data_IF_814549338036
#
_entry.id   IF_814549338036
#
_cell.length_a   1.000
_cell.length_b   1.000
_cell.length_c   1.000
_cell.angle_alpha   90.00
_cell.angle_beta   90.00
_cell.angle_gamma   90.00
#
_symmetry.space_group_name_H-M   'P 1'
#
loop_
_entity.id
_entity.type
_entity.pdbx_description
1 polymer ?
#
# COMPACT_ATOMS: atom_id res chain seq x y z
N UNK A 1 14.45 -25.66 -3.25
CA UNK A 1 15.30 -24.71 -3.19
C UNK A 1 15.73 -24.13 -2.08
N UNK A 2 17.02 -23.56 -1.28
CA UNK A 2 17.02 -22.68 -0.43
C UNK A 2 16.45 -21.41 -0.61
N UNK A 3 15.82 -20.81 0.11
CA UNK A 3 14.93 -19.42 -0.34
C UNK A 3 16.63 -18.28 -0.09
N UNK A 4 17.03 -17.82 -0.49
CA UNK A 4 18.52 -16.35 -0.63
C UNK A 4 17.11 -15.36 0.89
N UNK A 5 18.05 -15.85 2.11
CA UNK A 5 17.50 -14.53 2.30
C UNK A 5 17.60 -12.93 2.12
N UNK A 6 16.56 -12.00 1.98
CA UNK A 6 16.73 -10.88 1.16
C UNK A 6 17.59 -10.00 1.89
N UNK A 7 18.42 -9.79 0.75
CA UNK A 7 19.75 -9.07 0.94
C UNK A 7 19.74 -8.02 1.11
N UNK A 8 19.85 -7.13 2.40
CA UNK A 8 19.80 -5.97 2.68
C UNK A 8 20.85 -4.97 1.76
N UNK A 9 22.06 -5.58 1.11
CA UNK A 9 23.08 -5.04 0.16
C UNK A 9 22.10 -4.30 -0.99
N UNK A 10 21.31 -5.63 -1.30
CA UNK A 10 21.08 -5.48 -2.83
C UNK A 10 19.35 -4.62 -2.77
N UNK A 11 18.72 -4.79 -1.61
CA UNK A 11 17.69 -3.92 -1.94
C UNK A 11 17.90 -2.41 -1.48
N UNK A 12 18.93 -1.74 -0.51
CA UNK A 12 19.74 -0.93 -0.70
C UNK A 12 20.22 -0.17 -2.58
N UNK A 13 20.71 -1.09 -2.45
CA UNK A 13 21.05 -0.86 -4.61
C UNK A 13 19.59 -0.66 -5.12
N UNK A 14 18.42 -0.92 -5.35
CA UNK A 14 17.18 -1.02 -5.50
C UNK A 14 16.73 0.20 -5.35
N UNK A 15 16.57 0.50 -4.04
CA UNK A 15 16.12 1.44 -2.92
C UNK A 15 16.60 3.16 -3.87
N UNK A 16 18.09 3.07 -4.26
CA UNK A 16 18.93 4.05 -5.15
C UNK A 16 18.30 4.04 -5.99
N UNK A 17 18.39 2.80 -7.05
CA UNK A 17 17.53 2.89 -8.16
C UNK A 17 16.42 4.02 -8.64
N UNK A 18 15.13 3.60 -7.10
CA UNK A 18 14.81 4.32 -7.59
C UNK A 18 14.49 5.63 -7.19
N UNK A 19 15.29 6.51 -6.70
CA UNK A 19 15.64 7.71 -6.49
C UNK A 19 16.04 8.29 -7.66
N UNK A 20 16.68 7.35 -8.26
CA UNK A 20 17.21 7.60 -9.68
C UNK A 20 16.36 7.86 -10.83
N UNK A 21 15.32 6.96 -10.88
CA UNK A 21 14.08 7.14 -11.39
C UNK A 21 12.86 7.59 -11.40
N UNK A 22 12.92 8.03 -10.04
CA UNK A 22 11.41 8.98 -9.55
C UNK A 22 11.32 10.24 -10.65
N UNK A 23 11.78 10.63 -11.67
CA UNK A 23 11.25 12.10 -12.68
C UNK A 23 11.29 10.72 -13.43
N UNK A 24 11.63 9.98 -14.03
CA UNK A 24 11.25 8.84 -15.21
C UNK A 24 9.59 8.60 -14.73
N UNK A 25 9.49 7.52 -13.71
CA UNK A 25 8.34 7.11 -13.44
C UNK A 25 7.57 8.39 -13.22
N UNK A 26 7.71 9.39 -12.31
CA UNK A 26 6.75 10.06 -12.55
C UNK A 26 5.97 10.91 -14.33
N UNK A 27 6.63 11.13 -14.79
CA UNK A 27 6.77 11.25 -16.35
C UNK A 27 6.17 10.34 -16.88
N UNK A 28 6.23 9.13 -16.42
CA UNK A 28 5.92 7.62 -17.58
C UNK A 28 4.09 7.70 -16.84
N UNK A 29 4.04 8.22 -15.76
CA UNK A 29 2.87 7.68 -15.01
C UNK A 29 3.13 5.87 -14.82
N UNK A 30 3.87 5.40 -14.32
CA UNK A 30 4.47 3.93 -13.91
C UNK A 30 5.64 3.64 -13.58
N UNK A 31 5.82 2.61 -12.89
CA UNK A 31 6.84 1.90 -13.14
C UNK A 31 7.79 1.61 -14.35
N UNK A 32 8.51 1.49 -15.18
CA UNK A 32 9.27 1.19 -15.83
C UNK A 32 9.14 -0.71 -16.00
N UNK A 33 9.12 -0.91 -16.55
CA UNK A 33 8.76 -2.77 -16.55
C UNK A 33 10.40 -2.99 -16.06
N UNK A 34 11.39 -3.37 -16.09
CA UNK A 34 12.03 -4.02 -15.51
C UNK A 34 12.60 -3.17 -14.35
N UNK A 35 12.77 -2.23 -13.91
CA UNK A 35 12.75 -1.84 -12.52
C UNK A 35 11.73 -2.70 -11.74
N UNK A 36 10.25 -2.62 -12.02
CA UNK A 36 9.60 -3.39 -11.41
C UNK A 36 9.69 -5.20 -11.45
N UNK A 37 10.16 -5.76 -12.08
CA UNK A 37 10.80 -6.94 -12.40
C UNK A 37 11.81 -6.94 -11.59
N UNK A 38 12.78 -6.18 -11.18
CA UNK A 38 13.93 -5.78 -9.67
C UNK A 38 13.23 -5.45 -8.76
N UNK A 39 12.59 -4.91 -8.08
CA UNK A 39 11.79 -4.91 -7.09
C UNK A 39 10.73 -6.29 -6.82
N UNK A 40 10.57 -7.13 -8.00
CA UNK A 40 9.82 -8.42 -7.20
C UNK A 40 11.10 -9.69 -7.29
N UNK A 41 11.72 -8.90 -7.50
CA UNK A 41 13.37 -10.16 -7.69
C UNK A 41 14.10 -9.53 -5.89
N UNK A 42 13.62 -8.70 -5.58
CA UNK A 42 14.05 -7.82 -4.25
C UNK A 42 12.73 -9.02 -3.36
N UNK A 43 11.53 -9.89 -3.78
CA UNK A 43 10.79 -10.19 -2.77
C UNK A 43 10.00 -9.30 -2.77
N UNK A 44 9.77 -7.80 -3.11
CA UNK A 44 8.54 -6.82 -2.64
C UNK A 44 7.33 -7.02 -3.04
N UNK A 45 6.85 -8.17 -3.97
CA UNK A 45 5.49 -8.54 -4.59
C UNK A 45 5.33 -9.78 -3.11
N UNK A 46 6.10 -10.32 -3.34
CA UNK A 46 5.87 -11.96 -2.43
C UNK A 46 6.55 -11.82 -0.67
N UNK A 47 6.71 -10.88 -0.31
CA UNK A 47 6.72 -10.58 0.75
C UNK A 47 6.06 -11.10 2.21
N UNK A 48 4.45 -11.22 1.40
CA UNK A 48 3.83 -11.62 2.67
C UNK A 48 3.04 -13.03 2.00
N UNK A 49 3.39 -13.64 1.31
CA UNK A 49 2.99 -14.76 0.47
C UNK A 49 3.65 -16.00 0.91
N UNK A 50 2.84 -16.90 1.63
CA UNK A 50 3.66 -18.40 2.29
C UNK A 50 4.89 -18.71 1.71
N UNK A 51 5.46 -19.41 2.67
CA UNK A 51 7.33 -19.79 2.65
C UNK A 51 6.85 -21.35 1.50
N UNK A 52 5.91 -21.97 1.96
CA UNK A 52 5.96 -23.20 1.52
C UNK A 52 5.27 -23.14 0.00
N UNK A 53 4.26 -21.99 -0.70
CA UNK A 53 4.96 -21.66 -1.77
C UNK A 53 5.68 -21.07 -2.30
N UNK A 54 6.53 -20.46 -2.00
CA UNK A 54 7.87 -19.53 -2.49
C UNK A 54 7.60 -18.24 -1.99
N UNK A 55 7.57 -18.23 -1.12
CA UNK A 55 7.07 -16.76 -0.53
C UNK A 55 7.96 -16.35 0.47
N UNK A 56 8.26 -15.20 1.07
CA UNK A 56 8.84 -14.57 2.03
C UNK A 56 8.33 -14.93 3.54
N UNK A 57 7.17 -14.92 3.85
CA UNK A 57 6.18 -14.93 4.92
C UNK A 57 6.55 -13.79 6.15
N UNK A 58 6.88 -12.51 5.75
CA UNK A 58 7.94 -11.81 6.87
C UNK A 58 6.39 -11.44 7.09
N UNK A 59 6.93 -11.13 8.99
CA UNK A 59 6.70 -10.13 9.83
C UNK A 59 5.71 -9.30 9.22
N UNK A 60 4.72 -8.79 9.97
CA UNK A 60 3.84 -7.10 9.43
C UNK A 60 5.21 -6.14 9.76
N UNK A 61 5.95 -6.38 10.35
CA UNK A 61 7.01 -5.45 11.21
C UNK A 61 8.09 -4.93 10.15
N UNK A 62 8.91 -6.27 9.50
CA UNK A 62 9.63 -6.23 9.01
C UNK A 62 9.12 -5.80 7.31
N UNK A 63 7.88 -6.12 6.90
CA UNK A 63 7.67 -5.91 6.02
C UNK A 63 7.04 -4.68 5.40
N UNK A 64 6.13 -3.92 6.42
CA UNK A 64 6.28 -2.50 6.61
C UNK A 64 7.76 -1.85 6.86
N UNK A 65 8.28 -1.89 7.43
CA UNK A 65 9.87 -1.19 7.53
C UNK A 65 10.64 -0.95 6.20
N UNK A 66 10.25 -2.53 5.16
CA UNK A 66 10.88 -1.95 3.82
C UNK A 66 10.25 -1.09 3.20
N UNK A 67 8.99 -1.11 3.17
CA UNK A 67 7.73 -0.35 2.78
C UNK A 67 8.26 0.91 2.69
N UNK A 68 8.18 1.38 4.48
CA UNK A 68 8.74 2.69 4.64
C UNK A 68 10.30 3.43 4.29
N UNK A 69 11.08 2.37 4.19
CA UNK A 69 12.65 2.31 3.56
C UNK A 69 12.50 2.90 2.04
N UNK A 70 11.60 2.31 1.22
CA UNK A 70 11.28 2.19 0.11
C UNK A 70 11.25 3.70 -0.14
N UNK A 71 9.80 3.70 0.02
CA UNK A 71 9.51 5.31 0.12
C UNK A 71 10.08 6.37 0.30
N UNK A 72 10.94 6.53 1.45
CA UNK A 72 12.42 7.12 1.17
C UNK A 72 12.72 7.87 -0.10
N UNK A 73 12.93 6.87 -0.75
CA UNK A 73 13.40 7.35 -2.20
C UNK A 73 12.51 7.35 -2.93
N UNK A 74 11.17 6.76 -3.33
CA UNK A 74 10.66 7.37 -4.06
C UNK A 74 8.83 6.38 -3.63
N UNK A 75 8.04 7.59 -3.80
CA UNK A 75 6.65 7.19 -2.41
C UNK A 75 6.06 6.11 -3.60
N UNK A 76 6.14 6.58 -5.26
CA UNK A 76 5.25 5.55 -5.94
C UNK A 76 5.75 4.13 -6.04
N UNK A 77 6.71 3.95 -5.93
CA UNK A 77 7.33 2.57 -6.09
C UNK A 77 7.05 2.16 -4.82
N UNK A 78 7.15 2.43 -3.45
CA UNK A 78 6.53 1.96 -2.83
C UNK A 78 5.04 1.25 -2.73
N UNK A 79 4.41 2.80 -3.08
CA UNK A 79 3.02 2.45 -3.06
C UNK A 79 2.39 1.35 -3.97
N UNK A 80 3.35 0.84 -5.16
CA UNK A 80 2.84 -0.18 -5.90
C UNK A 80 3.39 -1.90 -5.20
N UNK A 81 4.34 -1.27 -4.44
CA UNK A 81 4.99 -2.66 -3.67
C UNK A 81 3.95 -3.14 -2.59
N UNK A 82 3.34 -1.96 -1.70
CA UNK A 82 2.62 -1.60 -0.94
C UNK A 82 1.03 -3.19 -1.18
N UNK A 83 0.60 -1.82 -2.36
CA UNK A 83 -0.84 -2.91 -2.95
C UNK A 83 -0.09 -4.13 -3.32
N UNK A 84 0.44 -4.25 -4.40
CA UNK A 84 1.00 -5.96 -4.30
C UNK A 84 1.23 -6.64 -3.23
N UNK A 85 1.94 -6.26 -2.68
CA UNK A 85 2.20 -7.14 -1.30
C UNK A 85 1.16 -8.06 -0.20
N UNK A 86 0.20 -6.15 -0.13
CA UNK A 86 -1.19 -6.54 0.94
C UNK A 86 -2.05 -7.29 0.05
N UNK A 87 -1.99 -7.36 -1.26
CA UNK A 87 -2.89 -8.14 -2.21
C UNK A 87 -2.55 -9.48 -2.04
N UNK A 88 -0.74 -9.86 -1.94
CA UNK A 88 -0.62 -11.17 -2.16
C UNK A 88 -0.75 -11.98 -0.78
N UNK A 89 -1.72 -11.61 0.21
CA UNK A 89 -1.98 -12.16 1.23
C UNK A 89 -2.97 -13.23 0.87
N UNK A 90 -3.81 -12.87 -0.04
CA UNK A 90 -4.90 -13.79 -0.79
C UNK A 90 -4.40 -15.09 -1.39
N UNK A 91 -2.91 -14.95 -1.31
CA UNK A 91 -2.34 -16.60 -1.70
C UNK A 91 -2.40 -17.77 -0.38
N UNK A 92 -3.14 -16.73 0.68
CA UNK A 92 -2.98 -17.97 1.99
C UNK A 92 -5.01 -18.34 1.54
N UNK A 93 -5.56 -18.29 1.21
CA UNK A 93 -6.71 -18.89 0.59
C UNK A 93 -7.19 -19.08 -0.24
N UNK A 94 -6.14 -19.41 -1.39
CA UNK A 94 -6.32 -20.26 -2.76
C UNK A 94 -5.74 -21.72 -2.42
N UNK A 95 -5.63 -22.96 -3.12
CA UNK A 95 -4.98 -23.83 -3.22
C UNK A 95 -3.29 -23.59 -3.51
N UNK A 96 -2.45 -24.40 -3.09
CA UNK A 96 -1.01 -24.25 -3.50
C UNK A 96 -0.74 -24.71 -4.74
N UNK A 97 -1.27 -25.55 -5.62
CA UNK A 97 -1.48 -25.75 -6.82
C UNK A 97 -1.30 -24.38 -7.54
N UNK A 98 -2.42 -23.88 -7.83
CA UNK A 98 -3.13 -22.90 -7.87
C UNK A 98 -2.83 -20.78 -7.69
N UNK A 99 -2.33 -21.27 -6.18
CA UNK A 99 -1.71 -19.93 -5.79
C UNK A 99 -0.17 -20.00 -6.43
N UNK A 100 0.49 -20.49 -6.16
CA UNK A 100 2.02 -20.58 -6.27
C UNK A 100 2.26 -20.19 -7.60
N UNK A 101 1.82 -20.58 -8.76
CA UNK A 101 1.91 -19.64 -10.11
C UNK A 101 1.11 -18.51 -10.95
N UNK A 102 0.64 -17.93 -9.47
CA UNK A 102 -0.01 -16.78 -9.54
C UNK A 102 0.86 -15.54 -8.45
N UNK A 103 1.19 -15.72 -7.58
CA UNK A 103 1.49 -15.24 -6.44
C UNK A 103 3.19 -15.30 -6.53
N UNK A 104 3.96 -16.52 -6.76
CA UNK A 104 5.57 -16.82 -6.01
C UNK A 104 6.11 -17.49 -7.35
N UNK A 105 5.79 -17.14 -8.51
CA UNK A 105 6.56 -17.96 -9.57
C UNK A 105 7.54 -16.70 -9.54
N UNK A 106 8.67 -16.82 -9.76
CA UNK A 106 9.85 -16.49 -10.10
C UNK A 106 9.56 -14.45 -10.99
N UNK A 107 9.55 -13.47 -9.85
CA UNK A 107 9.68 -12.55 -10.02
C UNK A 107 7.71 -11.94 -10.65
N UNK A 108 7.23 -12.61 -10.27
CA UNK A 108 5.84 -12.52 -10.51
C UNK A 108 4.78 -10.78 -9.55
N UNK A 109 4.61 -10.32 -10.11
CA UNK A 109 3.94 -8.79 -9.91
C UNK A 109 2.01 -9.38 -9.58
N UNK A 110 1.65 -9.36 -8.37
CA UNK A 110 0.42 -8.92 -8.65
C UNK A 110 -0.33 -7.80 -8.04
N UNK A 111 -1.27 -7.63 -8.42
CA UNK A 111 -2.31 -6.79 -7.47
C UNK A 111 -3.50 -6.64 -7.50
N UNK A 112 -3.97 -5.59 -6.80
CA UNK A 112 -5.99 -5.60 -5.86
C UNK A 112 -6.51 -4.42 -6.10
N UNK A 113 -7.84 -4.12 -6.23
CA UNK A 113 -8.66 -3.75 -5.82
C UNK A 113 -10.13 -3.93 -5.03
N UNK A 114 -9.92 -3.67 -3.69
CA UNK A 114 -10.66 -4.95 -2.94
C UNK A 114 -12.29 -4.44 -3.01
N UNK A 115 -12.10 -2.91 -3.99
CA UNK A 115 -14.06 -2.22 -3.68
C UNK A 115 -14.96 -3.09 -5.28
N UNK A 116 -15.83 -3.65 -4.07
CA UNK A 116 -16.81 -4.94 -5.04
C UNK A 116 -17.64 -4.13 -6.11
N UNK A 117 -16.72 -3.60 -7.58
CA UNK A 117 -17.44 -3.02 -8.55
C UNK A 117 -17.64 -3.85 -9.66
N UNK A 118 -17.30 -5.63 -9.26
CA UNK A 118 -17.52 -6.33 -10.00
C UNK A 118 -18.93 -6.85 -9.81
N UNK A 119 -19.62 -7.94 -10.90
CA UNK A 119 -20.46 -8.76 -11.17
C UNK A 119 -20.37 -9.41 -11.93
N UNK A 120 -21.21 -10.51 -11.41
CA UNK A 120 -20.96 -12.25 -11.90
C UNK A 120 -21.80 -13.52 -11.21
N UNK A 121 -21.87 -14.28 -12.17
CA UNK A 121 -22.16 -15.63 -12.02
C UNK A 121 -21.39 -16.54 -12.02
N UNK A 122 -21.98 -18.01 -11.26
CA UNK A 122 -21.23 -18.89 -11.31
C UNK A 122 -21.28 -19.82 -12.22
N UNK A 123 -20.93 -20.43 -13.57
CA UNK A 123 -21.39 -21.07 -14.82
C UNK A 123 -20.57 -22.31 -14.73
N UNK A 124 -20.56 -23.59 -14.56
CA UNK A 124 -20.11 -24.53 -14.02
C UNK A 124 -18.62 -24.39 -12.97
N UNK A 125 -17.52 -24.72 -13.45
CA UNK A 125 -16.12 -24.51 -13.19
C UNK A 125 -15.79 -23.11 -12.76
N UNK A 126 -16.45 -21.94 -13.25
CA UNK A 126 -15.92 -20.83 -13.70
C UNK A 126 -17.41 -19.88 -13.18
N UNK A 127 -16.58 -18.77 -12.99
CA UNK A 127 -17.30 -17.14 -12.81
C UNK A 127 -17.23 -16.61 -13.71
N UNK A 128 -18.36 -16.22 -14.67
CA UNK A 128 -18.58 -14.92 -15.74
C UNK A 128 -18.62 -13.59 -15.19
N UNK A 129 -17.50 -12.77 -15.27
CA UNK A 129 -17.77 -11.91 -14.59
C UNK A 129 -17.56 -10.45 -15.72
N UNK A 130 -17.98 -9.26 -15.35
CA UNK A 130 -17.83 -8.12 -15.49
C UNK A 130 -17.59 -6.82 -14.66
N UNK A 131 -17.03 -5.47 -14.86
CA UNK A 131 -17.12 -4.88 -14.10
C UNK A 131 -15.90 -4.10 -14.44
N UNK A 132 -15.78 -2.96 -13.97
CA UNK A 132 -14.91 -1.70 -13.60
C UNK A 132 -14.19 -1.16 -12.92
N UNK A 133 -13.41 -0.84 -12.70
CA UNK A 133 -12.60 -0.74 -11.29
C UNK A 133 -11.60 0.52 -11.57
N UNK A 134 -11.82 1.68 -10.81
CA UNK A 134 -10.65 2.39 -10.60
C UNK A 134 -9.44 2.54 -9.25
N UNK A 135 -8.88 3.00 -9.42
CA UNK A 135 -8.12 2.79 -8.53
C UNK A 135 -7.01 1.45 -8.41
N UNK A 136 -6.86 1.14 -9.46
CA UNK A 136 -5.78 -0.06 -9.99
C UNK A 136 -4.64 -0.29 -9.41
N UNK A 137 -3.70 0.51 -9.00
CA UNK A 137 -2.55 0.83 -8.55
C UNK A 137 -1.72 -0.30 -8.49
N UNK A 138 -0.81 -0.38 -9.72
CA UNK A 138 0.52 -1.21 -9.50
C UNK A 138 -0.26 -2.03 -10.80
N UNK A 139 -1.38 -2.00 -11.39
CA UNK A 139 -1.82 -2.72 -12.79
C UNK A 139 -1.24 -2.87 -14.41
N UNK A 140 -0.76 -1.64 -14.21
CA UNK A 140 -0.02 -1.34 -15.43
C UNK A 140 1.74 -2.72 -15.68
N UNK A 141 2.00 -3.29 -14.24
CA UNK A 141 2.94 -4.20 -13.93
C UNK A 141 2.59 -5.48 -14.18
N UNK A 142 1.43 -5.51 -13.47
CA UNK A 142 0.85 -7.13 -12.77
C UNK A 142 0.81 -7.89 -13.77
N UNK A 143 0.91 -9.38 -13.29
CA UNK A 143 0.61 -10.27 -14.00
C UNK A 143 -0.60 -10.79 -13.93
N UNK A 144 -1.25 -10.62 -12.66
CA UNK A 144 -2.48 -10.93 -12.14
C UNK A 144 -3.03 -9.68 -11.39
N UNK A 145 -4.23 -9.59 -11.21
CA UNK A 145 -4.87 -8.66 -10.68
C UNK A 145 -6.25 -9.13 -9.87
N UNK A 146 -6.20 -8.89 -8.58
CA UNK A 146 -7.57 -9.13 -7.44
C UNK A 146 -8.23 -8.39 -7.88
N UNK A 147 -9.76 -8.56 -8.37
CA UNK A 147 -10.58 -8.03 -8.34
C UNK A 147 -12.14 -8.19 -7.37
N UNK A 148 -12.56 -7.01 -6.86
CA UNK A 148 -13.74 -7.09 -5.88
C UNK A 148 -14.92 -7.76 -6.69
N UNK A 149 -15.71 -8.27 -6.41
CA UNK A 149 -16.85 -9.10 -7.29
C UNK A 149 -18.02 -9.87 -5.80
N UNK A 150 -19.18 -9.30 -6.87
CA UNK A 150 -20.31 -9.59 -5.99
C UNK A 150 -20.88 -10.69 -6.63
N UNK A 151 -20.97 -11.62 -6.78
CA UNK A 151 -20.95 -13.15 -7.31
C UNK A 151 -22.21 -13.79 -6.82
N UNK A 152 -23.46 -14.35 -7.68
CA UNK A 152 -24.21 -15.09 -7.18
C UNK A 152 -23.79 -16.85 -7.98
N UNK A 153 -25.00 -17.50 -7.41
CA UNK A 153 -24.54 -18.61 -7.52
C UNK A 153 -25.16 -19.08 -9.02
N UNK A 154 -26.26 -18.59 -9.51
CA UNK A 154 -27.06 -18.28 -10.97
C UNK A 154 -27.49 -16.91 -11.53
N UNK A 155 -27.19 -16.76 -13.18
CA UNK A 155 -27.41 -15.00 -13.66
C UNK A 155 -28.77 -14.54 -13.09
N UNK A 156 -29.40 -15.44 -12.51
CA UNK A 156 -31.16 -15.00 -12.62
C UNK A 156 -31.71 -14.49 -10.70
N UNK A 157 -30.31 -15.15 -10.00
CA UNK A 157 -30.36 -15.17 -8.35
C UNK A 157 -30.79 -13.59 -7.40
N UNK A 158 -31.63 -13.14 -7.15
CA UNK A 158 -31.33 -12.11 -6.49
C UNK A 158 -30.18 -11.25 -6.63
N UNK A 159 -29.74 -10.11 -6.50
CA UNK A 159 -28.00 -9.87 -6.36
C UNK A 159 -28.46 -9.70 -4.93
N UNK A 160 -29.02 -9.18 -4.35
CA UNK A 160 -28.86 -9.21 -2.55
C UNK A 160 -28.08 -10.11 -1.95
N UNK A 161 -28.71 -11.67 -2.22
CA UNK A 161 -27.60 -12.92 -2.22
C UNK A 161 -26.31 -13.43 -2.72
N UNK A 162 -25.29 -12.35 -3.47
CA UNK A 162 -24.71 -12.29 -4.05
C UNK A 162 -23.57 -12.12 -2.98
N UNK A 163 -22.55 -13.02 -3.12
CA UNK A 163 -21.37 -12.93 -2.33
C UNK A 163 -19.93 -11.85 -2.93
N UNK A 164 -19.52 -11.58 -1.52
CA UNK A 164 -18.43 -10.54 -2.00
C UNK A 164 -16.68 -11.52 -1.78
N UNK A 165 -16.31 -11.77 -3.01
CA UNK A 165 -15.37 -12.41 -3.56
C UNK A 165 -13.98 -11.58 -4.07
N UNK A 166 -12.74 -11.64 -3.80
CA UNK A 166 -11.76 -11.21 -4.95
C UNK A 166 -11.69 -12.37 -5.69
N UNK A 167 -11.59 -12.05 -6.77
CA UNK A 167 -11.17 -13.11 -7.98
C UNK A 167 -10.21 -12.62 -8.54
N UNK A 168 -8.90 -13.36 -8.58
CA UNK A 168 -8.06 -13.19 -9.38
C UNK A 168 -7.53 -13.29 -10.92
N UNK A 169 -7.75 -12.58 -11.64
CA UNK A 169 -7.68 -11.96 -13.07
C UNK A 169 -6.32 -11.98 -13.75
N UNK A 170 -6.24 -13.18 -14.62
CA UNK A 170 -4.86 -12.86 -15.78
C UNK A 170 -4.65 -11.23 -16.38
N UNK A 171 -3.86 -10.82 -16.73
CA UNK A 171 -3.53 -9.53 -17.55
C UNK A 171 -4.41 -9.77 -18.60
N UNK A 172 -4.22 -10.85 -19.21
CA UNK A 172 -4.53 -10.90 -20.58
C UNK A 172 -6.16 -10.83 -20.95
N UNK A 173 -6.87 -10.77 -20.08
CA UNK A 173 -8.46 -10.72 -19.71
C UNK A 173 -8.58 -8.91 -19.54
N UNK A 174 -7.98 -8.49 -19.00
CA UNK A 174 -7.63 -7.27 -18.53
C UNK A 174 -7.84 -5.87 -19.61
N UNK A 175 -8.86 -5.00 -20.03
CA UNK A 175 -8.95 -4.11 -20.61
C UNK A 175 -8.13 -2.65 -19.58
N UNK A 176 -7.17 -2.04 -19.71
CA UNK A 176 -6.92 -0.92 -19.42
C UNK A 176 -7.29 0.14 -19.57
N UNK A 177 -7.67 1.42 -18.89
CA UNK A 177 -7.88 2.62 -19.24
C UNK A 177 -7.09 3.65 -18.82
N UNK A 178 -6.64 4.71 -19.59
CA UNK A 178 -5.57 5.55 -19.26
C UNK A 178 -6.49 6.64 -18.32
N UNK A 179 -6.66 6.54 -17.36
CA UNK A 179 -7.56 7.91 -16.19
C UNK A 179 -6.95 8.54 -15.65
N UNK A 180 -5.56 7.61 -15.22
CA UNK A 180 -4.96 8.45 -14.05
C UNK A 180 -3.81 9.69 -14.45
N UNK A 181 -4.84 10.68 -14.65
CA UNK A 181 -3.99 12.35 -14.41
C UNK A 181 -4.06 12.41 -12.87
N UNK A 182 -3.61 12.40 -12.21
CA UNK A 182 -3.45 13.12 -10.97
C UNK A 182 -2.50 13.99 -10.06
N UNK A 183 -2.90 14.91 -9.38
CA UNK A 183 -1.83 15.31 -8.29
C UNK A 183 -0.43 14.41 -8.10
N UNK A 184 -0.35 13.62 -7.70
CA UNK A 184 0.78 12.73 -6.76
C UNK A 184 0.33 11.47 -7.33
N UNK A 185 1.26 10.64 -6.29
CA UNK A 185 1.04 9.47 -6.45
C UNK A 185 1.66 9.05 -8.42
N UNK A 186 1.47 9.52 -9.39
CA UNK A 186 1.68 9.51 -10.59
C UNK A 186 2.34 8.38 -10.99
N UNK A 187 3.33 8.04 -10.53
CA UNK A 187 4.05 6.22 -10.98
C UNK A 187 3.28 5.33 -10.37
N UNK A 188 1.80 5.19 -10.05
CA UNK A 188 1.47 3.99 -9.52
C UNK A 188 0.66 3.60 -10.51
N UNK A 189 0.62 4.26 -11.60
CA UNK A 189 -0.25 3.82 -13.03
C UNK A 189 -2.02 3.27 -12.09
N UNK A 190 -2.80 3.89 -11.19
CA UNK A 190 -3.86 3.69 -10.61
C UNK A 190 -4.90 3.92 -11.59
N UNK A 191 -4.63 3.85 -12.77
CA UNK A 191 -5.85 3.73 -13.87
C UNK A 191 -7.13 2.50 -13.50
N UNK A 192 -8.23 2.70 -14.49
CA UNK A 192 -9.41 1.75 -14.28
C UNK A 192 -8.84 0.53 -15.36
N UNK A 193 -9.25 -0.35 -14.78
CA UNK A 193 -9.68 -1.44 -15.48
C UNK A 193 -10.67 -2.03 -15.55
N UNK A 194 -11.45 -2.70 -16.40
CA UNK A 194 -12.03 -3.17 -17.03
C UNK A 194 -11.95 -5.07 -17.18
N UNK A 195 -13.19 -5.54 -16.72
CA UNK A 195 -13.52 -7.25 -17.51
C UNK A 195 -14.81 -6.69 -17.96
N UNK A 196 -14.88 -7.66 -19.31
CA UNK A 196 -16.68 -8.29 -20.06
C UNK A 196 -17.10 -9.38 -20.25
N UNK A 197 -17.82 -10.11 -19.51
CA UNK A 197 -17.87 -11.11 -19.67
C UNK A 197 -16.85 -12.73 -19.12
N UNK A 198 -15.75 -12.11 -18.55
CA UNK A 198 -14.59 -12.67 -18.85
C UNK A 198 -15.08 -14.21 -17.94
N UNK A 199 -14.45 -15.05 -18.21
CA UNK A 199 -14.75 -16.15 -17.42
C UNK A 199 -13.35 -16.30 -16.73
N UNK A 200 -13.49 -17.05 -15.77
CA UNK A 200 -12.61 -16.97 -14.46
C UNK A 200 -12.83 -18.06 -13.76
N UNK A 201 -11.90 -19.03 -13.40
CA UNK A 201 -11.99 -20.56 -12.43
C UNK A 201 -12.84 -19.80 -11.32
N UNK A 202 -13.72 -20.58 -10.64
CA UNK A 202 -14.02 -20.26 -9.34
C UNK A 202 -12.66 -20.62 -8.03
N UNK A 203 -11.66 -21.77 -8.39
CA UNK A 203 -10.63 -22.02 -7.86
C UNK A 203 -9.80 -20.80 -7.53
N UNK A 204 -9.68 -19.74 -8.57
CA UNK A 204 -9.10 -18.45 -8.64
C UNK A 204 -9.66 -17.55 -7.90
N UNK A 205 -10.56 -17.79 -6.69
CA UNK A 205 -11.25 -16.50 -6.03
C UNK A 205 -11.14 -16.92 -4.87
N UNK A 206 -11.30 -16.15 -3.76
CA UNK A 206 -11.35 -16.29 -2.30
C UNK A 206 -12.25 -15.26 -2.05
N UNK A 207 -12.91 -15.36 -0.65
CA UNK A 207 -13.86 -14.68 0.44
C UNK A 207 -12.93 -14.26 1.43
N UNK A 208 -12.56 -12.71 1.85
CA UNK A 208 -12.12 -12.56 2.86
C UNK A 208 -13.07 -12.26 4.20
N UNK A 209 -12.58 -13.24 5.52
CA UNK A 209 -13.31 -13.07 6.58
C UNK A 209 -14.51 -14.44 6.55
N UNK A 210 -14.50 -15.11 4.99
CA UNK A 210 -15.31 -16.28 5.44
C UNK A 210 -14.65 -17.57 4.91
N UNK A 211 -13.47 -17.54 3.57
CA UNK A 211 -12.92 -18.36 3.88
C UNK A 211 -11.94 -18.89 4.74
N UNK A 212 -11.44 -19.93 5.10
CA UNK A 212 -10.24 -20.57 6.13
C UNK A 212 -9.04 -20.24 5.35
N UNK A 213 -8.12 -19.97 5.76
CA UNK A 213 -6.45 -19.98 5.06
C UNK A 213 -6.74 -21.52 4.62
N UNK A 214 -5.65 -21.94 3.77
CA UNK A 214 -4.85 -22.83 2.99
C UNK A 214 -4.18 -23.43 4.45
N UNK A 215 -3.44 -21.82 4.55
CA UNK A 215 -1.60 -22.05 5.26
C UNK A 215 -2.24 -21.39 7.04
N UNK A 216 -1.65 -22.19 7.80
CA UNK A 216 -1.82 -21.82 9.13
C UNK A 216 -0.67 -20.73 9.87
N UNK A 217 -0.23 -20.34 9.11
CA UNK A 217 0.78 -19.08 9.38
C UNK A 217 0.12 -18.44 9.99
N UNK A 218 0.57 -17.30 11.62
CA UNK A 218 -0.20 -16.25 12.53
C UNK A 218 -0.15 -15.10 11.30
N UNK A 219 0.57 -14.96 10.28
CA UNK A 219 0.59 -13.73 9.00
C UNK A 219 -1.30 -13.40 8.51
N UNK A 220 -1.52 -14.38 8.32
CA UNK A 220 -3.04 -14.65 7.77
C UNK A 220 -4.18 -14.78 9.38
N UNK A 221 -3.78 -14.96 9.89
CA UNK A 221 -4.87 -14.12 11.08
C UNK A 221 -4.65 -12.53 11.28
N UNK A 222 -4.18 -11.66 10.59
CA UNK A 222 -4.33 -10.12 10.73
C UNK A 222 -5.35 -9.47 10.45
N UNK A 223 -5.95 -8.69 11.27
CA UNK A 223 -7.07 -8.00 10.26
C UNK A 223 -6.70 -7.29 9.39
N UNK A 224 -7.31 -8.18 8.39
CA UNK A 224 -7.12 -7.60 6.66
C UNK A 224 -7.25 -5.91 6.45
N UNK A 225 -8.34 -5.07 7.02
CA UNK A 225 -8.43 -4.16 6.50
C UNK A 225 -7.48 -3.29 7.76
N UNK A 226 -6.97 -3.43 8.91
CA UNK A 226 -5.83 -2.74 9.59
C UNK A 226 -4.61 -2.71 9.00
N UNK A 227 -4.20 -4.07 8.35
CA UNK A 227 -3.13 -4.56 7.68
C UNK A 227 -2.70 -3.87 6.33
N UNK A 228 -3.52 -3.26 6.02
CA UNK A 228 -3.61 -2.40 4.83
C UNK A 228 -3.55 -1.28 4.86
N UNK A 229 -3.89 -0.90 5.99
CA UNK A 229 -3.93 0.40 6.82
C UNK A 229 -2.75 0.48 7.07
N UNK A 230 -1.87 -0.07 8.12
CA UNK A 230 -0.90 -0.19 7.94
C UNK A 230 0.17 0.06 6.65
N UNK A 231 0.00 -0.79 5.56
CA UNK A 231 0.85 -0.57 4.71
C UNK A 231 0.93 1.18 4.26
N UNK A 232 -0.36 1.68 3.78
CA UNK A 232 -0.23 3.04 3.67
C UNK A 232 0.04 3.81 4.98
N UNK A 233 -0.03 3.56 5.82
CA UNK A 233 0.94 4.33 7.11
C UNK A 233 2.44 4.27 6.89
N UNK A 234 3.26 2.95 6.86
CA UNK A 234 4.37 2.55 6.34
C UNK A 234 4.95 4.02 5.34
N UNK A 235 4.45 3.63 4.08
CA UNK A 235 4.70 4.48 2.69
C UNK A 235 4.46 5.96 3.14
N UNK A 236 3.53 6.61 3.82
CA UNK A 236 3.39 8.10 4.57
C UNK A 236 4.58 8.45 5.01
N UNK A 237 5.07 7.37 6.50
CA UNK A 237 6.27 7.63 6.85
C UNK A 237 7.30 7.71 5.94
N UNK A 238 7.79 6.62 5.26
CA UNK A 238 8.78 7.46 4.47
C UNK A 238 8.73 8.43 3.58
N UNK A 239 8.03 8.80 3.16
CA UNK A 239 7.86 10.12 2.28
C UNK A 239 7.88 11.31 3.29
N UNK A 240 7.69 11.18 4.37
CA UNK A 240 7.69 12.15 5.02
C UNK A 240 9.22 12.57 5.30
N UNK A 241 9.82 11.24 6.04
CA UNK A 241 11.19 11.01 6.56
C UNK A 241 12.16 12.03 5.04
N UNK A 242 11.75 11.28 4.19
CA UNK A 242 12.49 12.06 2.75
C UNK A 242 12.10 13.17 2.71
N UNK A 243 10.98 13.95 3.28
CA UNK A 243 10.84 15.60 2.95
C UNK A 243 11.95 16.39 3.98
N UNK A 244 11.98 15.54 5.23
CA UNK A 244 12.76 16.02 6.00
C UNK A 244 14.29 16.52 5.28
N UNK A 245 14.67 15.21 4.88
CA UNK A 245 16.21 14.82 3.98
C UNK A 245 16.58 15.40 2.85
N UNK A 246 15.35 15.91 2.21
CA UNK A 246 15.51 16.77 0.97
C UNK A 246 15.55 18.02 1.38
N UNK A 247 15.32 18.55 2.16
CA UNK A 247 15.20 19.99 2.48
C UNK A 247 16.16 19.61 3.46
N UNK A 248 16.91 19.00 4.56
CA UNK A 248 18.33 19.48 5.12
C UNK A 248 19.84 19.72 3.77
N UNK A 249 19.63 18.97 2.74
CA UNK A 249 20.35 18.94 1.80
C UNK A 249 20.71 20.24 1.25
N UNK A 250 19.30 21.25 0.99
CA UNK A 250 20.10 22.41 0.51
C UNK A 250 19.98 23.47 1.49
N UNK A 251 19.12 23.61 2.63
CA UNK A 251 18.81 24.44 3.67
C UNK A 251 20.17 25.25 4.59
N UNK A 252 21.20 24.64 4.52
CA UNK A 252 22.64 25.47 5.27
C UNK A 252 23.29 26.16 3.47
N UNK A 253 22.57 25.95 2.11
CA UNK A 253 23.39 27.00 1.45
C UNK A 253 22.27 27.96 0.80
N UNK A 254 20.90 27.85 1.23
CA UNK A 254 20.17 28.58 0.85
C UNK A 254 19.94 29.72 1.59
N UNK A 255 19.63 31.21 0.85
CA UNK A 255 19.51 32.48 1.56
C UNK A 255 17.98 33.17 0.51
N UNK A 256 17.60 33.33 1.43
CA UNK A 256 16.27 34.34 1.49
C UNK A 256 16.62 35.38 0.38
N UNK A 257 15.52 35.88 -0.59
CA UNK A 257 15.97 37.13 -1.50
C UNK A 257 16.57 38.58 -0.62
N UNK A 258 17.34 39.39 -1.12
CA UNK A 258 18.22 39.95 0.07
C UNK A 258 18.68 39.64 1.29
N UNK A 259 18.75 38.63 1.83
CA UNK A 259 19.39 37.97 2.94
C UNK A 259 20.76 37.83 3.26
N UNK A 260 21.16 37.77 4.08
CA UNK A 260 22.67 37.59 4.04
C UNK A 260 22.53 36.00 4.95
N UNK A 261 21.63 35.93 5.85
CA UNK A 261 21.63 34.52 6.61
C UNK A 261 21.15 33.64 5.57
N UNK A 262 21.75 32.15 5.42
CA UNK A 262 20.96 30.80 5.14
C UNK A 262 19.83 30.89 5.79
N UNK A 263 18.71 30.05 5.37
CA UNK A 263 17.89 29.21 5.94
C UNK A 263 17.68 28.69 7.30
N UNK A 264 19.08 27.84 7.52
CA UNK A 264 19.79 27.05 8.14
C UNK A 264 20.02 27.94 9.95
N UNK A 265 20.50 29.32 9.64
CA UNK A 265 20.64 30.40 10.48
C UNK A 265 19.28 30.88 11.05
N UNK A 266 18.05 30.58 10.45
CA UNK A 266 16.90 31.15 10.74
C UNK A 266 16.63 30.42 12.35
N UNK A 267 16.08 31.18 13.39
CA UNK A 267 15.98 30.49 14.42
C UNK A 267 14.32 29.68 14.48
N UNK A 268 13.43 31.21 13.11
CA UNK A 268 12.06 29.87 12.94
C UNK A 268 12.33 28.72 12.02
N UNK A 269 13.47 28.60 11.06
CA UNK A 269 13.26 27.53 10.49
C UNK A 269 13.80 26.22 11.33
N UNK A 270 14.83 26.36 12.56
CA UNK A 270 15.48 25.26 13.44
C UNK A 270 14.39 25.42 14.57
N UNK A 271 13.60 25.95 14.82
CA UNK A 271 12.30 25.47 15.58
C UNK A 271 11.32 24.66 14.83
N UNK A 272 10.75 24.85 13.77
CA UNK A 272 10.06 24.03 12.88
C UNK A 272 10.29 22.89 12.44
N UNK A 273 11.66 22.86 12.00
CA UNK A 273 12.43 21.72 11.24
C UNK A 273 12.30 20.68 12.85
N UNK A 274 12.74 21.51 13.94
CA UNK A 274 12.59 20.34 15.21
C UNK A 274 11.01 20.03 15.55
N UNK A 275 10.74 20.72 15.34
CA UNK A 275 9.11 20.34 15.85
C UNK A 275 8.69 19.06 14.66
N UNK A 276 8.77 19.70 13.08
CA UNK A 276 8.54 18.38 12.51
C UNK A 276 9.22 16.97 12.36
N UNK A 277 10.98 17.39 12.62
CA UNK A 277 11.70 16.02 13.29
C UNK A 277 10.47 15.32 14.58
N UNK A 278 10.11 16.10 15.45
CA UNK A 278 9.74 14.85 16.44
C UNK A 278 8.33 14.86 16.54
N UNK A 279 7.15 15.39 15.84
CA UNK A 279 6.27 14.73 15.31
C UNK A 279 6.28 13.95 14.52
N UNK A 280 7.33 13.74 13.54
CA UNK A 280 7.66 12.44 12.95
C UNK A 280 8.26 11.14 13.70
N UNK A 281 8.87 11.14 14.71
CA UNK A 281 9.63 10.39 15.18
C UNK A 281 8.43 9.86 16.14
N UNK A 282 7.73 10.77 16.51
CA UNK A 282 6.68 10.44 17.79
C UNK A 282 5.56 9.26 17.07
N UNK A 283 4.52 9.56 16.01
CA UNK A 283 4.25 9.40 14.87
C UNK A 283 4.72 7.82 14.67
N UNK A 284 5.87 7.71 13.88
CA UNK A 284 6.53 6.48 13.95
C UNK A 284 6.43 6.01 15.11
N UNK A 285 6.79 5.92 16.09
CA UNK A 285 7.33 4.92 17.22
C UNK A 285 5.77 4.46 17.67
N UNK A 286 4.87 5.23 17.74
CA UNK A 286 3.26 4.95 18.40
C UNK A 286 3.03 4.33 17.17
N UNK A 287 3.25 4.33 15.72
CA UNK A 287 2.38 3.39 14.91
C UNK A 287 3.41 1.63 14.80
N UNK A 288 4.74 1.59 14.89
CA UNK A 288 5.80 1.02 15.21
C UNK A 288 5.12 -0.05 16.24
N UNK A 289 5.10 0.84 17.69
CA UNK A 289 4.85 0.04 18.70
C UNK A 289 3.63 -0.86 18.97
N UNK A 290 2.34 -0.24 17.91
CA UNK A 290 1.52 -0.68 18.36
C UNK A 290 0.90 -1.79 16.87
N UNK A 291 2.08 -1.78 16.12
CA UNK A 291 1.56 -3.46 14.72
C UNK A 291 2.63 -4.38 15.28
N UNK A 292 3.93 -3.88 16.74
CA UNK A 292 4.46 -4.96 17.03
C UNK A 292 3.44 -5.64 17.96
N UNK A 293 2.93 -4.93 19.02
CA UNK A 293 2.53 -5.14 19.78
C UNK A 293 0.84 -6.25 18.88
N UNK A 294 0.23 -5.89 18.25
CA UNK A 294 -0.69 -6.81 17.37
C UNK A 294 -0.22 -8.11 16.90
N UNK A 295 0.99 -7.73 16.22
CA UNK A 295 1.82 -9.17 15.96
C UNK A 295 2.19 -10.07 16.67
N UNK A 296 2.36 -9.38 17.92
CA UNK A 296 2.56 -10.30 18.84
C UNK A 296 1.62 -10.63 19.23
N UNK A 297 0.62 -10.25 19.63
CA UNK A 297 -0.87 -11.22 20.02
C UNK A 297 -1.71 -11.86 18.75
N UNK A 298 -1.14 -11.40 17.83
CA UNK A 298 -1.71 -12.99 17.10
C UNK A 298 -0.62 -13.91 17.00
N UNK A 299 0.64 -13.61 17.00
CA UNK A 299 1.32 -14.85 17.14
C UNK A 299 1.59 -16.06 18.17
N UNK A 300 0.67 -14.80 19.67
CA UNK A 300 0.22 -15.95 21.01
C UNK A 300 -1.35 -16.70 20.40
N UNK A 301 -1.97 -16.19 19.52
CA UNK A 301 -3.18 -16.66 19.33
C UNK A 301 -3.99 -15.81 19.97
N UNK A 302 -3.75 -14.77 20.34
CA UNK A 302 -4.75 -13.95 21.19
C UNK A 302 -6.12 -13.27 20.10
N UNK A 303 -7.37 -13.45 20.74
CA UNK A 303 -8.18 -12.75 19.96
C UNK A 303 -7.93 -11.25 19.53
N UNK A 304 -8.45 -11.01 18.52
CA UNK A 304 -8.35 -9.63 17.77
C UNK A 304 -9.51 -9.11 17.74
N UNK A 305 -9.92 -9.00 18.88
CA UNK A 305 -11.57 -7.85 18.49
C UNK A 305 -11.40 -6.87 18.05
N UNK A 306 -12.50 -6.01 18.09
CA UNK A 306 -13.01 -5.07 17.74
C UNK A 306 -11.76 -3.72 17.79
N UNK A 307 -11.51 -3.58 19.20
CA UNK A 307 -11.04 -2.54 20.20
C UNK A 307 -9.60 -2.57 19.60
N UNK A 308 -9.14 -3.57 19.32
CA UNK A 308 -7.26 -3.93 18.46
C UNK A 308 -7.40 -3.70 16.97
N UNK A 309 -8.14 -4.28 16.57
CA UNK A 309 -8.24 -3.54 15.11
C UNK A 309 -8.56 -2.26 14.79
N UNK A 310 -9.40 -1.54 15.86
CA UNK A 310 -9.72 0.09 15.92
C UNK A 310 -8.27 0.67 16.10
N UNK A 311 -6.89 -0.23 16.62
CA UNK A 311 -6.27 0.60 17.24
C UNK A 311 -5.16 0.68 16.52
N UNK A 312 -5.01 -0.39 15.49
CA UNK A 312 -4.22 -0.21 14.24
C UNK A 312 -4.80 0.26 13.18
N UNK A 313 -6.31 0.34 12.96
CA UNK A 313 -6.41 1.01 12.00
C UNK A 313 -5.71 2.50 12.53
N UNK A 314 -6.61 3.13 13.68
CA UNK A 314 -6.12 4.27 14.18
C UNK A 314 -4.99 5.24 14.27
N UNK A 315 -3.54 4.41 14.90
CA UNK A 315 -2.16 4.71 14.39
C UNK A 315 -1.74 4.89 13.16
N UNK A 316 -2.48 4.17 12.09
CA UNK A 316 -2.46 3.58 10.60
C UNK A 316 -2.93 5.17 9.94
N UNK A 317 -4.09 5.83 10.06
CA UNK A 317 -4.69 6.59 9.86
C UNK A 317 -3.77 8.07 10.48
N UNK A 318 -3.53 7.74 11.80
CA UNK A 318 -2.42 8.78 12.31
C UNK A 318 -1.51 8.91 11.88
N UNK A 319 -0.96 8.29 11.15
CA UNK A 319 0.61 8.33 10.51
C UNK A 319 0.66 8.60 9.23
N UNK A 320 -0.74 8.20 8.15
CA UNK A 320 -1.04 9.68 6.81
C UNK A 320 -0.87 10.92 7.33
N UNK A 321 -2.18 11.09 8.27
CA UNK A 321 -2.12 12.48 8.60
C UNK A 321 -1.45 13.28 9.30
N UNK A 322 -0.32 12.90 10.09
CA UNK A 322 0.71 13.58 10.66
C UNK A 322 2.13 13.69 9.64
N UNK A 323 2.23 12.67 8.75
CA UNK A 323 2.98 12.41 7.73
C UNK A 323 2.98 13.74 6.88
N UNK A 324 1.73 13.95 6.61
CA UNK A 324 1.44 15.44 5.61
C UNK A 324 1.32 16.38 6.23
N UNK A 325 1.43 16.60 7.15
CA UNK A 325 1.53 17.73 8.15
C UNK A 325 2.88 17.62 7.91
N UNK A 326 3.91 17.05 8.60
CA UNK A 326 5.16 17.56 8.45
C UNK A 326 5.58 17.68 7.05
N UNK A 327 5.58 17.33 6.06
CA UNK A 327 5.93 17.34 4.44
C UNK A 327 5.29 18.80 3.95
N UNK A 328 3.96 19.15 5.05
CA UNK A 328 3.22 20.49 4.42
C UNK A 328 4.61 21.96 5.22
N UNK A 329 4.97 21.32 6.53
CA UNK A 329 5.82 22.18 7.30
C UNK A 329 7.20 22.29 6.74
N UNK A 330 7.83 21.29 6.00
CA UNK A 330 9.42 21.29 5.17
C UNK A 330 8.69 21.92 3.67
N UNK A 331 7.45 21.88 3.26
CA UNK A 331 7.09 22.53 1.46
C UNK A 331 7.18 23.96 2.20
N UNK A 332 6.77 24.58 3.47
CA UNK A 332 6.77 25.82 3.38
C UNK A 332 7.84 26.87 3.84
N UNK A 333 8.86 25.95 5.06
CA UNK A 333 10.15 26.41 5.24
C UNK A 333 10.86 26.26 3.56
N UNK A 334 10.62 25.39 3.00
CA UNK A 334 11.31 25.70 1.69
C UNK A 334 11.31 26.82 0.92
N UNK A 335 9.83 26.90 0.77
CA UNK A 335 9.69 28.76 0.02
C UNK A 335 9.48 28.35 -1.11
N UNK A 336 9.74 29.60 -1.98
CA UNK A 336 9.67 29.49 -3.62
C UNK A 336 10.41 28.32 -4.35
N UNK A 337 11.23 27.51 -3.60
CA UNK A 337 12.39 26.25 -4.08
C UNK A 337 11.57 24.80 -4.29
N UNK A 338 10.31 25.34 -3.50
CA UNK A 338 9.58 24.08 -3.14
C UNK A 338 8.30 24.05 -4.56
N UNK A 339 8.58 24.90 -4.96
CA UNK A 339 7.25 25.10 -6.08
C UNK A 339 7.33 24.59 -7.42
N UNK A 340 8.98 24.53 -7.98
CA UNK A 340 9.74 23.98 -9.29
C UNK A 340 9.58 22.50 -9.09
N UNK A 341 9.36 22.00 -10.19
CA UNK A 341 9.02 20.45 -10.37
C UNK A 341 10.45 20.04 -10.37
N UNK A 342 11.56 20.32 -10.71
CA UNK A 342 12.87 19.64 -10.34
C UNK A 342 13.12 19.75 -8.61
N UNK A 343 12.42 20.42 -7.68
CA UNK A 343 12.80 20.57 -6.42
C UNK A 343 11.79 18.74 -5.91
N UNK A 344 12.56 18.19 -5.22
CA UNK A 344 12.09 16.98 -4.66
C UNK A 344 10.78 16.87 -3.74
N UNK A 345 10.60 17.85 -2.63
CA UNK A 345 9.85 18.61 -2.04
C UNK A 345 8.57 18.60 -1.97
N UNK A 346 7.83 19.13 -3.43
CA UNK A 346 7.19 19.76 -3.80
C UNK A 346 6.15 18.10 -4.28
N UNK A 347 7.08 16.92 -4.95
CA UNK A 347 6.67 15.54 -5.18
C UNK A 347 6.34 15.12 -4.01
N UNK A 348 6.73 15.34 -3.14
CA UNK A 348 6.85 14.50 -1.75
C UNK A 348 5.15 14.66 -1.14
N UNK A 349 4.78 16.74 -1.48
CA UNK A 349 3.73 17.35 -0.88
C UNK A 349 2.63 16.68 -1.63
N UNK A 350 2.68 16.59 -2.85
CA UNK A 350 1.85 16.12 -3.95
C UNK A 350 1.65 14.63 -3.23
N UNK A 351 2.55 13.66 -3.31
CA UNK A 351 2.15 12.20 -2.85
C UNK A 351 1.52 12.61 -1.87
N UNK A 352 2.04 12.93 -0.44
CA UNK A 352 1.10 12.60 0.69
C UNK A 352 0.19 13.11 0.68
N UNK A 353 -0.51 14.31 -0.17
CA UNK A 353 -1.67 15.09 -0.52
C UNK A 353 -2.50 13.67 -1.05
N UNK A 354 -2.20 13.10 -2.14
CA UNK A 354 -2.66 12.29 -2.43
C UNK A 354 -3.20 11.12 -1.65
N UNK A 355 -1.82 10.25 -0.88
CA UNK A 355 -2.26 9.18 0.04
C UNK A 355 -3.28 9.30 0.98
N UNK A 356 -3.84 10.63 1.23
CA UNK A 356 -4.73 11.29 2.42
C UNK A 356 -6.20 10.65 1.52
N UNK A 357 -6.11 10.70 -0.06
CA UNK A 357 -8.02 10.18 -0.10
C UNK A 357 -7.72 8.79 -0.36
N UNK A 358 -7.03 7.86 0.19
CA UNK A 358 -7.21 6.49 0.47
C UNK A 358 -8.41 6.48 1.07
N UNK A 359 -9.64 5.75 1.21
CA UNK A 359 -10.18 5.34 1.92
C UNK A 359 -9.78 4.64 2.97
N UNK A 360 -9.25 3.58 2.97
CA UNK A 360 -8.50 2.82 4.50
C UNK A 360 -7.85 3.93 5.43
N UNK A 361 -7.15 5.30 4.65
CA UNK A 361 -6.68 6.62 5.54
C UNK A 361 -7.28 7.57 5.04
N UNK A 362 -8.50 7.35 5.27
CA UNK A 362 -9.81 8.73 5.64
C UNK A 362 -9.85 9.59 6.62
N UNK A 363 -10.90 10.47 6.95
CA UNK A 363 -10.64 11.38 7.97
C UNK A 363 -12.15 10.51 8.48
N UNK A 364 -13.02 9.65 8.25
CA UNK A 364 -13.99 8.95 8.37
C UNK A 364 -13.54 7.65 9.25
N UNK A 365 -12.13 7.29 8.98
CA UNK A 365 -11.80 6.49 10.31
C UNK A 365 -11.38 7.10 11.75
N UNK A 366 -11.78 8.04 12.23
CA UNK A 366 -11.46 8.55 13.26
C UNK A 366 -12.98 8.07 13.87
N UNK A 367 -14.08 8.47 13.03
CA UNK A 367 -15.74 8.34 13.22
C UNK A 367 -15.71 7.10 13.53
N UNK A 368 -15.28 5.89 12.85
CA UNK A 368 -15.14 4.42 12.68
C UNK A 368 -14.62 3.77 14.53
N UNK A 369 -13.12 4.64 14.39
CA UNK A 369 -12.75 3.87 15.89
C UNK A 369 -13.26 4.94 17.33
N UNK A 370 -13.70 5.93 17.06
CA UNK A 370 -14.49 6.61 17.95
C UNK A 370 -15.79 6.24 18.58
N UNK A 371 -16.35 5.36 17.31
CA UNK A 371 -17.35 4.64 17.33
C UNK A 371 -17.19 3.10 18.35
N UNK A 372 -16.56 2.31 18.76
CA UNK A 372 -15.82 1.50 19.18
C UNK A 372 -15.20 1.89 20.17
N UNK A 373 -14.47 3.23 20.91
CA UNK A 373 -13.85 3.24 21.79
C UNK A 373 -15.18 3.91 22.48
N UNK A 374 -16.49 4.44 22.37
CA UNK A 374 -17.71 4.44 22.80
C UNK A 374 -18.41 3.48 22.87
N UNK A 375 -18.35 2.11 22.89
CA UNK A 375 -18.31 0.70 22.53
C UNK A 375 -20.23 0.81 22.28
N UNK A 376 -19.72 1.68 21.48
CA UNK A 376 -21.04 1.53 19.48
C UNK A 376 -20.46 0.38 18.83
N UNK A 377 -21.92 -0.03 18.12
CA UNK A 377 -21.65 -1.30 17.23
C UNK A 377 -20.93 -1.05 15.83
N UNK A 378 -20.56 -2.33 15.40
CA UNK A 378 -19.39 -1.54 14.47
C UNK A 378 -19.26 -3.02 13.70
N UNK A 379 -19.45 -2.50 12.27
CA UNK A 379 -18.79 -3.71 11.66
C UNK A 379 -17.79 -4.24 11.22
N UNK A 380 -17.13 -5.04 11.95
CA UNK A 380 -15.80 -5.62 12.09
C UNK A 380 -15.41 -5.93 10.83
N UNK A 381 -15.80 -6.28 9.90
CA UNK A 381 -15.08 -6.28 8.45
C UNK A 381 -14.24 -4.94 8.04
N UNK A 382 -14.46 -3.59 8.25
CA UNK A 382 -14.04 -2.19 7.97
C UNK A 382 -12.63 -2.47 9.19
N UNK A 383 -12.85 -2.98 10.16
CA UNK A 383 -11.53 -2.65 11.34
C UNK A 383 -10.14 -3.38 10.82
#
# INVERSE_FOLDING_TARGET
MQQQALSTKQFDAVCLQAASLSDEIEAGRRLPAEFARQLAAQGMFSMFVPRDLGGHELSPVDGMARLEKLAQYDAASAWVCMIGATAALGSAFIKADIAQPMFAAENRITCGIFAPNGRGYRDGDDYVVSGRWAWASGSANADYIGLGCLLTENPDDDPKTAEMRLVMAPRELIQFHDTWHTLGLKGTSSGDVELSQARIPVAHSYAIGKDLPWHDGPLYQMPYFAFLAAGVGAVALGNARAAIEDFKRFVGVKKGAGERRTLAEKSGVQSQLAQAEVTLRATRLLYRDTLAGIWQDVCAGVEMTPEKRADLRLVSTHAVRQSVAVVRIIHDLAGGTSVYLSSPIQRRLRDAETMTQHMIASASTYELVGRVMLGGYHETMQL
#
